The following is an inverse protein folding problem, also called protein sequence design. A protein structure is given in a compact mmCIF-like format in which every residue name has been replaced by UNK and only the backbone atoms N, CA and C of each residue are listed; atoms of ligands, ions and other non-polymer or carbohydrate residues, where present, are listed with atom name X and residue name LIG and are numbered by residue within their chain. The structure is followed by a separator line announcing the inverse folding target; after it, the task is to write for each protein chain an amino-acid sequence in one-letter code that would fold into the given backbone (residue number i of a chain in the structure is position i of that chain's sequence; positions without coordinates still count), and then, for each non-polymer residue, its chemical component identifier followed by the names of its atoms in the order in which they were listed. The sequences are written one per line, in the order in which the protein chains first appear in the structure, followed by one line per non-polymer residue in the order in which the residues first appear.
data_IF_069158567465
#
_entry.id   IF_069158567465
#
_cell.length_a   1.000
_cell.length_b   1.000
_cell.length_c   1.000
_cell.angle_alpha   90.00
_cell.angle_beta   90.00
_cell.angle_gamma   90.00
#
_symmetry.space_group_name_H-M   'P 1'
#
loop_
_entity.id
_entity.type
_entity.pdbx_description
1 polymer ?
#
# COMPACT_ATOMS: atom_id res chain seq x y z
N UNK A 1 15.58 12.86 7.79
CA UNK A 1 16.74 12.16 7.70
C UNK A 1 16.66 10.64 6.81
N UNK A 2 17.10 10.51 5.40
CA UNK A 2 17.38 10.27 4.57
C UNK A 2 17.62 8.59 5.12
N UNK A 3 17.37 7.21 5.52
CA UNK A 3 17.36 5.84 6.12
C UNK A 3 18.58 5.33 5.58
N UNK A 4 18.45 5.61 4.13
CA UNK A 4 19.16 5.18 3.00
C UNK A 4 20.40 5.46 2.46
N UNK A 5 21.77 6.16 2.40
CA UNK A 5 22.64 6.87 1.97
C UNK A 5 22.95 6.33 0.49
N UNK A 6 23.17 6.80 -0.65
CA UNK A 6 23.40 7.09 -1.80
C UNK A 6 24.97 6.27 -2.17
N UNK A 7 26.01 6.69 -1.37
CA UNK A 7 27.20 6.15 -2.13
C UNK A 7 27.26 5.11 -1.19
N UNK A 8 26.74 4.26 -0.25
CA UNK A 8 26.67 2.97 0.29
C UNK A 8 26.07 1.98 -0.21
N UNK A 9 24.75 2.28 -1.05
CA UNK A 9 24.16 1.57 -2.29
C UNK A 9 25.28 1.64 -3.63
N UNK A 10 26.25 2.19 -3.76
CA UNK A 10 26.86 2.14 -4.86
C UNK A 10 28.24 0.58 -5.37
N UNK A 11 27.91 0.24 -3.62
CA UNK A 11 28.95 -0.62 -3.22
C UNK A 11 28.50 -2.14 -3.42
N UNK A 12 27.04 -2.23 -3.79
CA UNK A 12 26.14 -3.12 -4.10
C UNK A 12 25.91 -4.04 -5.32
N UNK A 13 25.47 -4.82 -5.72
CA UNK A 13 25.38 -5.20 -6.89
C UNK A 13 23.69 -5.40 -6.56
N UNK A 14 23.17 -5.57 -5.19
CA UNK A 14 21.99 -6.65 -4.80
C UNK A 14 21.47 -5.89 -3.68
N UNK A 15 20.46 -5.83 -3.20
CA UNK A 15 19.70 -5.02 -1.93
C UNK A 15 18.29 -5.73 -2.00
N UNK A 16 18.70 -6.92 -0.75
CA UNK A 16 17.55 -7.34 -0.20
C UNK A 16 16.82 -6.54 0.83
N UNK A 17 15.13 -6.12 0.68
CA UNK A 17 14.56 -5.82 1.83
C UNK A 17 13.69 -6.26 2.49
N UNK A 18 14.42 -7.07 3.47
CA UNK A 18 12.69 -8.18 4.35
C UNK A 18 11.57 -6.77 4.67
N UNK A 19 11.07 -7.03 4.61
CA UNK A 19 9.70 -6.25 5.32
C UNK A 19 8.70 -7.09 5.86
N UNK A 20 8.93 -8.32 5.77
CA UNK A 20 8.13 -9.33 7.08
C UNK A 20 7.19 -8.73 8.53
N UNK A 21 8.45 -7.97 9.24
CA UNK A 21 7.77 -8.00 10.95
C UNK A 21 8.07 -6.09 10.41
N UNK A 22 8.32 -5.28 9.26
CA UNK A 22 8.45 -3.97 9.72
C UNK A 22 6.87 -3.93 9.58
N UNK A 23 6.40 -2.41 10.41
CA UNK A 23 4.82 -2.07 10.62
C UNK A 23 5.25 -0.78 8.97
N UNK A 24 4.32 -0.56 8.34
CA UNK A 24 4.17 0.18 7.18
C UNK A 24 4.76 1.36 7.44
N UNK A 25 4.25 2.37 8.19
CA UNK A 25 5.53 3.56 8.88
C UNK A 25 6.96 3.46 9.00
N UNK A 26 7.34 2.26 9.18
CA UNK A 26 8.76 1.91 8.34
C UNK A 26 9.82 1.76 7.14
N UNK A 27 8.77 0.47 6.65
CA UNK A 27 8.88 0.30 5.53
C UNK A 27 8.74 1.11 4.32
N UNK A 28 7.64 1.37 4.40
CA UNK A 28 7.47 2.87 3.30
C UNK A 28 8.46 4.02 3.03
N UNK A 29 8.87 4.54 3.82
CA UNK A 29 10.08 5.33 3.64
C UNK A 29 11.07 4.70 3.30
N UNK A 30 11.23 3.50 4.02
CA UNK A 30 12.45 2.93 3.46
C UNK A 30 12.93 2.11 1.71
N UNK A 31 11.53 1.84 1.67
CA UNK A 31 11.31 1.78 0.35
C UNK A 31 11.44 2.59 -0.60
N UNK A 32 10.63 3.29 -0.26
CA UNK A 32 10.77 4.86 -1.44
C UNK A 32 11.65 5.41 -1.46
N UNK A 33 12.52 5.15 -0.59
CA UNK A 33 14.11 6.21 -0.63
C UNK A 33 14.82 5.12 -1.45
N UNK A 34 14.78 3.62 -0.88
CA UNK A 34 15.89 3.25 -1.61
C UNK A 34 15.56 3.10 -3.51
N UNK A 35 13.99 3.22 -4.09
CA UNK A 35 13.94 2.81 -5.46
C UNK A 35 14.05 5.02 -5.74
N UNK A 36 13.68 5.57 -5.25
CA UNK A 36 14.17 6.56 -5.48
C UNK A 36 15.90 6.81 -5.84
N UNK A 37 16.60 6.28 -4.94
CA UNK A 37 18.27 6.36 -4.66
C UNK A 37 18.69 5.63 -6.08
N UNK A 38 17.93 4.35 -6.14
CA UNK A 38 17.85 3.50 -7.52
C UNK A 38 17.87 4.35 -8.52
N UNK A 39 17.05 4.47 -8.78
CA UNK A 39 16.15 5.22 -10.07
C UNK A 39 17.30 6.76 -10.35
N UNK A 40 18.01 7.51 -9.54
CA UNK A 40 18.78 8.40 -9.39
C UNK A 40 19.81 7.44 -10.06
N UNK A 41 20.86 6.80 -9.74
CA UNK A 41 21.88 6.24 -10.12
C UNK A 41 22.01 5.25 -11.64
N UNK A 42 20.67 5.24 -12.17
CA UNK A 42 20.51 5.06 -13.42
C UNK A 42 21.18 3.24 -13.65
N UNK A 43 21.76 2.90 -14.61
CA UNK A 43 22.26 1.25 -14.58
C UNK A 43 22.98 0.90 -14.24
N UNK A 44 23.97 1.35 -13.40
CA UNK A 44 24.70 1.28 -11.90
C UNK A 44 24.13 1.32 -11.01
N UNK A 45 22.60 1.06 -11.10
CA UNK A 45 22.33 0.99 -9.62
C UNK A 45 21.68 -0.80 -9.37
N UNK A 46 22.16 -0.88 -8.17
CA UNK A 46 21.79 -2.22 -7.66
C UNK A 46 20.50 -2.79 -7.89
N UNK A 47 20.21 -4.42 -8.14
CA UNK A 47 19.16 -4.89 -8.40
C UNK A 47 18.58 -4.55 -6.37
N UNK A 48 17.11 -4.42 -6.32
CA UNK A 48 16.15 -4.17 -5.65
C UNK A 48 15.19 -5.18 -5.31
N UNK A 49 15.37 -6.18 -4.67
CA UNK A 49 14.58 -6.93 -3.92
C UNK A 49 13.72 -6.21 -2.47
N UNK A 50 12.36 -7.17 -2.72
CA UNK A 50 11.53 -6.86 -1.12
C UNK A 50 11.40 -8.26 -0.89
N UNK A 51 11.57 -9.09 0.10
CA UNK A 51 11.18 -10.07 0.91
C UNK A 51 10.05 -9.71 1.48
N UNK A 52 8.74 -10.40 1.82
CA UNK A 52 7.56 -10.43 2.57
C UNK A 52 7.27 -11.97 3.02
N UNK A 53 7.09 -12.34 3.67
CA UNK A 53 7.03 -13.55 4.98
C UNK A 53 5.43 -13.20 5.40
N UNK A 54 5.00 -14.02 4.79
CA UNK A 54 3.12 -13.84 4.56
C UNK A 54 2.26 -14.90 5.07
N UNK A 55 1.43 -14.54 6.09
CA UNK A 55 0.88 -15.83 6.69
C UNK A 55 -0.80 -15.42 6.95
N UNK A 56 -1.71 -15.49 6.06
CA UNK A 56 -2.87 -14.90 5.68
C UNK A 56 -3.93 -15.39 7.47
N UNK A 57 -3.09 -16.47 8.08
CA UNK A 57 -4.29 -17.26 9.16
C UNK A 57 -3.40 -16.78 10.58
N UNK A 58 -2.17 -16.17 10.55
CA UNK A 58 -1.55 -14.80 11.47
C UNK A 58 -2.24 -14.21 11.48
N UNK A 59 -2.19 -13.35 10.26
CA UNK A 59 -2.27 -11.49 10.26
C UNK A 59 -3.67 -11.90 10.21
N UNK A 60 -4.40 -12.38 9.24
CA UNK A 60 -6.14 -12.34 10.40
C UNK A 60 -6.09 -12.41 12.18
N UNK A 61 -5.12 -13.11 12.79
CA UNK A 61 -5.29 -13.22 14.21
C UNK A 61 -4.66 -12.30 14.61
N UNK A 62 -3.89 -11.48 14.16
CA UNK A 62 -2.96 -10.09 15.01
C UNK A 62 -4.34 -8.69 15.16
N UNK A 63 -4.06 -8.51 16.61
CA UNK A 63 -4.70 -8.00 16.78
C UNK A 63 -4.27 -6.59 16.79
N UNK A 64 -4.41 -5.27 16.54
CA UNK A 64 -3.58 -4.49 16.52
C UNK A 64 -3.99 -3.56 17.54
N UNK A 65 -3.21 -2.93 19.22
CA UNK A 65 -3.78 -2.32 19.84
C UNK A 65 -3.28 -0.79 19.93
N UNK A 66 -3.78 0.39 20.71
CA UNK A 66 -3.84 1.68 20.78
C UNK A 66 -3.55 2.29 18.90
N UNK A 67 -4.32 1.88 18.27
CA UNK A 67 -4.19 2.55 16.94
C UNK A 67 -4.25 4.24 17.11
N UNK A 68 -3.84 4.80 16.74
CA UNK A 68 -3.63 6.13 16.41
C UNK A 68 -4.15 6.60 16.07
N UNK A 69 -4.70 7.96 16.97
CA UNK A 69 -6.11 8.95 16.38
C UNK A 69 -5.91 9.52 14.76
N UNK A 70 -4.47 10.34 14.53
CA UNK A 70 -4.67 11.08 13.54
C UNK A 70 -4.01 9.46 12.11
N UNK A 71 -4.55 10.07 11.07
CA UNK A 71 -4.29 9.55 9.98
C UNK A 71 -3.19 10.74 9.45
N UNK A 72 -1.98 10.11 8.48
CA UNK A 72 -0.60 10.78 8.56
C UNK A 72 -0.55 10.31 6.83
N UNK A 73 0.15 11.58 6.49
CA UNK A 73 0.10 11.54 5.20
C UNK A 73 1.81 10.91 4.98
N UNK A 74 2.90 9.78 4.70
CA UNK A 74 3.93 9.01 4.57
C UNK A 74 5.06 9.82 3.88
N UNK A 75 5.47 10.19 4.67
CA UNK A 75 7.01 10.90 4.11
C UNK A 75 7.26 10.53 2.65
N UNK A 76 7.61 11.60 1.95
CA UNK A 76 7.62 11.16 0.61
C UNK A 76 6.41 11.49 -0.41
N UNK A 77 5.42 11.40 -0.03
CA UNK A 77 3.96 11.28 -0.50
C UNK A 77 3.16 12.63 -0.25
N UNK A 78 3.90 13.88 -0.07
CA UNK A 78 3.42 15.21 -0.43
C UNK A 78 2.48 16.00 0.56
N UNK A 79 3.21 15.72 2.27
CA UNK A 79 2.15 15.49 3.31
C UNK A 79 1.71 16.65 3.68
N UNK A 80 1.80 18.03 3.23
CA UNK A 80 1.32 19.08 3.21
C UNK A 80 0.08 19.71 2.86
N UNK A 81 0.07 18.58 1.77
CA UNK A 81 -1.11 19.21 0.78
C UNK A 81 -2.62 18.59 0.71
N UNK A 82 -2.54 17.40 1.62
CA UNK A 82 -4.10 17.15 1.76
C UNK A 82 -4.42 17.77 2.24
N UNK A 83 -4.54 18.83 2.86
CA UNK A 83 -5.27 19.76 3.84
C UNK A 83 -5.22 21.12 3.43
N UNK A 84 -4.50 21.52 2.48
CA UNK A 84 -4.78 22.57 1.59
C UNK A 84 -6.18 22.60 0.77
N UNK A 85 -7.38 23.62 0.85
CA UNK A 85 -8.16 23.58 0.00
C UNK A 85 -8.26 23.88 -1.57
N UNK A 86 -7.45 22.49 -2.09
CA UNK A 86 -7.72 22.31 -3.65
C UNK A 86 -8.69 22.07 -3.84
N UNK A 87 -9.39 22.47 -4.76
CA UNK A 87 -10.54 22.27 -5.46
C UNK A 87 -10.76 21.49 -6.19
N UNK A 88 -9.98 20.68 -6.24
CA UNK A 88 -9.55 19.41 -6.90
C UNK A 88 -10.09 18.37 -6.31
N UNK A 89 -11.50 17.02 -6.81
CA UNK A 89 -11.81 16.13 -6.16
C UNK A 89 -10.86 15.39 -5.56
N UNK A 90 -11.20 14.43 -4.65
CA UNK A 90 -10.38 13.79 -3.66
C UNK A 90 -10.78 12.40 -4.00
N UNK A 91 -10.19 11.54 -5.46
CA UNK A 91 -10.54 10.10 -4.84
C UNK A 91 -9.96 9.10 -4.13
N UNK A 92 -10.49 8.37 -3.36
CA UNK A 92 -9.63 7.76 -2.07
C UNK A 92 -9.65 6.50 -2.56
N UNK A 93 -8.68 4.95 -2.93
CA UNK A 93 -8.43 4.28 -3.07
C UNK A 93 -8.10 3.35 -1.82
N UNK A 94 -8.73 2.90 -0.91
CA UNK A 94 -8.18 1.79 0.36
C UNK A 94 -8.18 0.99 -0.11
N UNK A 95 -6.74 0.10 0.20
CA UNK A 95 -6.93 -1.37 0.27
C UNK A 95 -7.48 -1.98 1.32
N UNK A 96 -8.43 -2.60 1.29
CA UNK A 96 -8.78 -3.06 2.46
C UNK A 96 -8.77 -4.42 3.06
N UNK A 97 -8.64 -4.86 4.27
CA UNK A 97 -8.79 -6.18 4.76
C UNK A 97 -9.63 -5.98 5.82
N UNK A 98 -9.48 -7.40 6.43
CA UNK A 98 -10.24 -7.86 7.85
C UNK A 98 -10.08 -7.08 9.16
N UNK A 99 -10.85 -6.82 9.64
CA UNK A 99 -10.49 -5.98 11.04
C UNK A 99 -9.63 -4.98 11.23
N UNK A 100 -10.00 -4.06 10.37
CA UNK A 100 -9.63 -2.89 9.99
C UNK A 100 -10.34 -1.76 9.70
N UNK A 101 -11.84 -1.36 10.56
CA UNK A 101 -12.64 -0.74 10.55
C UNK A 101 -12.33 0.65 11.83
N UNK A 102 -11.67 0.70 12.57
CA UNK A 102 -11.09 1.93 12.81
C UNK A 102 -10.05 2.63 12.12
N UNK A 103 -9.28 2.36 11.30
CA UNK A 103 -8.83 2.76 10.40
C UNK A 103 -9.02 3.23 9.60
N UNK A 104 -9.97 2.47 8.96
CA UNK A 104 -11.00 3.10 7.76
C UNK A 104 -11.64 4.03 8.00
N UNK A 105 -12.25 4.36 9.23
CA UNK A 105 -13.24 5.45 9.47
C UNK A 105 -12.29 6.69 9.53
N UNK A 106 -11.16 6.22 10.63
CA UNK A 106 -10.27 7.64 10.62
C UNK A 106 -9.94 7.77 9.60
N UNK A 107 -9.46 7.21 8.63
CA UNK A 107 -8.90 7.69 7.24
C UNK A 107 -9.86 8.31 6.31
N UNK A 108 -11.00 7.75 6.39
CA UNK A 108 -11.89 8.48 5.64
C UNK A 108 -12.58 9.52 6.05
N UNK A 109 -12.69 10.36 7.54
CA UNK A 109 -12.32 11.48 8.20
C UNK A 109 -11.33 12.36 7.67
N UNK A 110 -9.85 11.55 8.14
CA UNK A 110 -9.14 12.61 7.42
C UNK A 110 -9.07 12.87 5.82
N UNK A 111 -8.96 12.00 5.04
CA UNK A 111 -8.78 12.17 3.72
C UNK A 111 -10.54 13.27 3.10
N UNK A 112 -11.61 12.76 4.15
CA UNK A 112 -12.75 13.36 3.21
C UNK A 112 -13.06 13.23 1.89
N UNK A 113 -12.90 11.98 1.13
CA UNK A 113 -12.94 12.01 0.19
C UNK A 113 -14.41 12.42 -0.71
N UNK A 114 -14.46 12.92 -2.02
CA UNK A 114 -15.70 12.87 -2.83
C UNK A 114 -15.99 11.27 -3.42
N UNK A 115 -15.29 10.44 -3.75
CA UNK A 115 -15.24 9.35 -4.36
C UNK A 115 -14.56 8.49 -3.28
N UNK A 116 -14.90 6.99 -3.82
CA UNK A 116 -14.52 5.85 -2.64
C UNK A 116 -14.32 4.43 -3.67
N UNK A 117 -12.73 4.34 -4.26
CA UNK A 117 -12.75 3.11 -4.76
C UNK A 117 -11.98 1.66 -3.87
N UNK A 118 -12.92 1.38 -2.92
CA UNK A 118 -12.46 -0.37 -2.05
C UNK A 118 -11.36 -1.05 -3.20
N UNK A 119 -10.22 -1.29 -2.55
CA UNK A 119 -9.06 -1.94 -3.25
C UNK A 119 -9.59 -3.37 -2.57
N UNK A 120 -10.12 -4.52 -2.95
CA UNK A 120 -10.49 -5.83 -2.11
C UNK A 120 -9.58 -6.60 -2.52
N UNK A 121 -8.86 -7.63 -1.50
CA UNK A 121 -7.97 -8.85 -1.92
C UNK A 121 -8.72 -9.77 -3.05
N UNK A 122 -8.23 -10.33 -4.01
CA UNK A 122 -8.68 -11.25 -5.24
C UNK A 122 -7.65 -11.77 -5.47
N UNK A 123 -7.82 -13.47 -5.68
CA UNK A 123 -6.87 -14.62 -5.60
C UNK A 123 -5.99 -14.54 -4.81
N UNK A 124 -6.86 -14.32 -3.47
CA UNK A 124 -6.47 -15.17 -1.96
C UNK A 124 -6.07 -16.60 -1.89
N UNK A 125 -5.96 -17.01 -0.94
CA UNK A 125 -5.91 -18.06 -0.60
C UNK A 125 -7.28 -18.87 -0.18
N UNK A 126 -8.37 -17.90 0.10
CA UNK A 126 -9.81 -17.87 0.56
C UNK A 126 -9.93 -16.79 -0.50
N UNK A 127 -10.48 -18.25 -1.82
CA UNK A 127 -11.63 -17.40 -2.83
C UNK A 127 -12.52 -16.54 -2.26
N UNK A 128 -13.17 -16.28 -1.00
CA UNK A 128 -14.31 -16.16 -0.57
C UNK A 128 -13.56 -14.31 0.05
N UNK A 129 -12.41 -14.49 0.10
CA UNK A 129 -11.82 -13.21 1.06
C UNK A 129 -12.79 -12.02 0.77
N UNK A 130 -12.67 -11.68 -0.20
CA UNK A 130 -13.33 -10.39 -0.34
C UNK A 130 -14.66 -10.12 -0.71
N UNK A 131 -15.63 -11.30 -0.60
CA UNK A 131 -16.89 -11.18 -0.15
C UNK A 131 -17.01 -11.25 1.40
N UNK A 132 -16.08 -12.11 2.02
CA UNK A 132 -16.29 -11.93 3.36
C UNK A 132 -16.08 -10.52 4.04
N UNK A 133 -15.07 -9.70 3.44
CA UNK A 133 -14.32 -7.95 3.73
C UNK A 133 -15.71 -7.92 3.47
N UNK A 134 -16.52 -7.32 2.08
CA UNK A 134 -18.11 -6.63 1.87
C UNK A 134 -18.90 -7.25 3.14
N UNK A 135 -18.92 -8.54 3.85
CA UNK A 135 -19.98 -8.54 4.32
C UNK A 135 -19.12 -7.90 5.77
N UNK A 136 -18.44 -8.21 6.18
CA UNK A 136 -17.82 -7.49 7.70
C UNK A 136 -18.11 -6.13 7.81
N UNK A 137 -18.10 -5.36 6.05
CA UNK A 137 -17.79 -3.77 6.06
C UNK A 137 -19.34 -3.14 5.35
N UNK A 138 -20.19 -4.04 4.85
CA UNK A 138 -21.93 -3.93 4.46
C UNK A 138 -22.24 -2.38 4.99
N UNK A 139 -22.35 -1.96 6.28
CA UNK A 139 -22.80 -1.19 6.57
C UNK A 139 -22.03 0.49 6.39
N UNK A 140 -20.55 -0.22 6.51
CA UNK A 140 -19.84 1.08 6.54
C UNK A 140 -19.51 1.33 4.59
N UNK A 141 -19.30 0.68 3.97
CA UNK A 141 -18.96 0.74 2.71
C UNK A 141 -20.76 0.93 1.61
N UNK A 142 -21.99 0.58 1.99
CA UNK A 142 -22.90 0.75 1.24
C UNK A 142 -23.97 1.85 1.82
N UNK A 143 -24.21 1.64 3.32
CA UNK A 143 -25.20 1.99 4.12
C UNK A 143 -24.71 3.67 4.32
N UNK A 144 -23.49 3.48 4.61
CA UNK A 144 -22.55 4.81 5.17
C UNK A 144 -21.94 5.29 4.49
N UNK A 145 -21.31 5.28 3.66
CA UNK A 145 -20.08 5.64 2.58
C UNK A 145 -20.71 5.90 1.25
N UNK A 146 -22.06 5.12 1.20
CA UNK A 146 -22.67 4.95 -0.27
C UNK A 146 -21.94 4.71 -1.38
N UNK A 147 -20.83 4.07 -1.17
CA UNK A 147 -20.33 3.12 -2.16
C UNK A 147 -21.06 2.58 -3.58
N UNK A 148 -20.19 3.51 -5.07
CA UNK A 148 -21.08 2.81 -5.89
C UNK A 148 -20.18 1.13 -6.26
N UNK A 149 -21.19 0.00 -6.08
CA UNK A 149 -20.81 -0.91 -6.42
C UNK A 149 -19.41 -1.26 -7.76
N UNK A 150 -19.65 -0.29 -8.47
CA UNK A 150 -18.87 -0.43 -9.69
C UNK A 150 -17.56 0.31 -9.42
N UNK A 151 -17.24 1.03 -8.15
CA UNK A 151 -16.03 1.13 -8.04
C UNK A 151 -14.70 0.64 -7.37
N UNK A 152 -15.75 -0.74 -6.40
CA UNK A 152 -15.08 -1.93 -5.70
C UNK A 152 -13.76 -2.37 -7.21
N UNK A 153 -12.85 -2.60 -6.79
CA UNK A 153 -11.14 -2.68 -7.96
C UNK A 153 -11.36 -4.47 -7.03
N UNK A 154 -11.25 -5.66 -7.30
CA UNK A 154 -10.78 -6.29 -7.25
C UNK A 154 -9.17 -6.35 -7.25
N UNK A 155 -8.17 -6.74 -6.20
CA UNK A 155 -6.85 -6.50 -6.82
C UNK A 155 -6.55 -8.22 -6.30
N UNK A 156 -5.13 -8.16 -6.79
CA UNK A 156 -4.39 -9.74 -6.58
C UNK A 156 -3.63 -9.77 -5.21
N UNK A 157 -4.06 -10.59 -4.57
CA UNK A 157 -3.34 -10.45 -3.00
C UNK A 157 -1.86 -10.62 -3.43
N UNK A 158 -1.79 -11.69 -4.21
CA UNK A 158 -0.37 -12.12 -3.81
C UNK A 158 0.40 -11.89 -4.92
N UNK A 159 0.35 -10.92 -5.60
CA UNK A 159 0.72 -10.33 -6.69
C UNK A 159 0.90 -8.67 -6.97
N UNK A 160 1.83 -7.95 -5.59
CA UNK A 160 2.14 -6.61 -5.86
C UNK A 160 2.08 -5.82 -6.84
N UNK A 161 2.38 -6.23 -8.21
CA UNK A 161 2.76 -5.86 -9.04
C UNK A 161 1.66 -5.43 -10.49
N UNK A 162 0.93 -6.55 -9.94
CA UNK A 162 -0.37 -6.61 -10.52
C UNK A 162 -1.40 -5.92 -10.48
N UNK A 163 -1.17 -5.83 -8.26
CA UNK A 163 -2.49 -4.82 -8.03
C UNK A 163 -1.37 -3.50 -8.37
N UNK A 164 -0.23 -2.90 -7.80
CA UNK A 164 0.36 -1.92 -8.02
C UNK A 164 -0.47 -1.37 -10.01
N UNK A 165 -0.91 -2.16 -10.70
CA UNK A 165 -0.53 -2.18 -12.44
C UNK A 165 -2.41 -1.71 -12.44
N UNK A 166 -3.27 -2.46 -11.74
CA UNK A 166 -4.83 -1.75 -11.39
C UNK A 166 -5.40 -1.08 -10.86
N UNK A 167 -4.31 -0.58 -9.77
CA UNK A 167 -4.14 0.97 -9.10
C UNK A 167 -3.75 1.79 -10.07
N UNK A 168 -2.89 1.91 -10.69
CA UNK A 168 -2.49 2.63 -11.43
C UNK A 168 -3.59 2.85 -12.98
N UNK A 169 -4.25 1.75 -13.31
CA UNK A 169 -5.04 2.16 -13.81
C UNK A 169 -6.52 2.57 -13.55
N UNK A 170 -6.41 2.46 -12.30
CA UNK A 170 -7.99 3.09 -11.95
C UNK A 170 -7.74 4.57 -11.83
N UNK A 171 -7.01 4.81 -11.36
CA UNK A 171 -6.36 6.11 -11.20
C UNK A 171 -6.10 7.19 -12.39
N UNK A 172 -5.53 6.36 -13.40
CA UNK A 172 -5.27 7.36 -14.67
C UNK A 172 -6.38 7.27 -14.92
N UNK A 173 -8.02 6.52 -14.98
CA UNK A 173 -8.79 6.71 -15.71
C UNK A 173 -9.47 8.10 -14.69
N UNK A 174 -9.73 7.92 -13.45
CA UNK A 174 -10.02 9.23 -12.43
C UNK A 174 -9.39 10.43 -13.03
N UNK A 175 -8.25 10.28 -13.40
CA UNK A 175 -7.51 11.58 -13.31
C UNK A 175 -7.81 12.12 -14.85
N UNK A 176 -8.26 11.11 -15.78
CA UNK A 176 -8.84 11.30 -17.51
C UNK A 176 -10.53 12.16 -17.47
N UNK A 177 -10.74 11.46 -16.61
CA UNK A 177 -12.08 11.25 -16.94
C UNK A 177 -12.74 12.79 -15.90
N UNK A 178 -11.59 13.35 -14.49
CA UNK A 178 -11.83 14.70 -14.29
C UNK A 178 -10.61 15.70 -14.78
N UNK A 179 -10.04 15.73 -15.87
CA UNK A 179 -9.43 16.54 -16.29
C UNK A 179 -9.90 17.29 -16.70
N UNK A 180 -11.18 17.71 -17.06
CA UNK A 180 -11.50 19.13 -17.41
C UNK A 180 -12.20 19.96 -16.09
N UNK A 181 -12.01 19.17 -14.77
CA UNK A 181 -12.09 19.97 -13.38
C UNK A 181 -10.42 20.45 -13.46
N UNK A 182 -9.30 19.82 -13.88
CA UNK A 182 -8.32 20.32 -13.26
C UNK A 182 -8.02 18.77 -12.99
N UNK A 183 -8.24 18.11 -13.18
CA UNK A 183 -7.85 16.49 -12.53
C UNK A 183 -8.33 16.03 -11.10
N UNK A 184 -7.70 15.41 -10.41
CA UNK A 184 -7.88 15.00 -9.26
C UNK A 184 -6.80 14.52 -7.89
N UNK A 185 -7.00 14.67 -6.33
CA UNK A 185 -6.40 14.66 -5.66
C UNK A 185 -6.61 12.49 -5.77
N UNK A 186 -5.37 11.98 -5.91
CA UNK A 186 -5.40 10.63 -5.93
C UNK A 186 -4.48 10.17 -4.34
N UNK A 187 -5.61 9.53 -3.86
CA UNK A 187 -5.43 9.28 -2.14
C UNK A 187 -5.13 7.73 -2.10
N UNK A 188 -3.98 7.09 -1.67
CA UNK A 188 -4.11 5.47 -1.36
C UNK A 188 -3.59 5.35 0.30
N UNK A 189 -4.48 4.46 0.19
CA UNK A 189 -4.28 3.68 2.28
C UNK A 189 -4.06 2.14 1.88
N UNK A 190 -3.63 1.76 3.16
CA UNK A 190 -3.20 0.20 2.88
C UNK A 190 -3.43 -0.53 3.71
N UNK A 191 -4.64 -0.51 4.20
CA UNK A 191 -5.51 -1.18 5.47
C UNK A 191 -5.79 -2.61 5.18
N UNK A 192 -4.51 -3.54 4.69
CA UNK A 192 -5.06 -4.72 4.38
C UNK A 192 -3.87 -5.60 4.56
N UNK A 193 -3.27 -6.71 3.85
CA UNK A 193 -2.35 -7.48 3.95
C UNK A 193 -1.11 -6.84 3.47
N UNK A 194 -0.15 -7.49 3.90
CA UNK A 194 1.55 -6.57 3.61
C UNK A 194 1.95 -6.61 1.75
N UNK A 195 1.78 -7.94 1.21
CA UNK A 195 1.29 -7.98 -0.24
C UNK A 195 0.52 -6.75 -0.81
N UNK A 196 -0.68 -6.59 -0.48
CA UNK A 196 -1.33 -5.36 -0.90
C UNK A 196 -1.00 -3.98 -0.88
N UNK A 197 -0.39 -4.21 0.46
CA UNK A 197 -0.09 -2.78 0.86
C UNK A 197 1.50 -2.57 0.02
N UNK A 198 2.37 -3.51 -0.24
CA UNK A 198 3.21 -3.10 -1.28
C UNK A 198 2.92 -2.62 -2.63
N UNK A 199 1.58 -3.21 -3.01
CA UNK A 199 0.76 -2.96 -4.22
C UNK A 199 0.78 -1.51 -4.51
N UNK A 200 0.06 -1.08 -2.94
CA UNK A 200 -0.32 -0.01 -3.18
C UNK A 200 1.30 1.12 -2.61
N UNK A 201 1.63 0.68 -2.40
CA UNK A 201 3.48 1.60 -2.01
C UNK A 201 3.55 1.82 -3.45
N UNK A 202 3.29 1.01 -4.50
CA UNK A 202 4.29 0.75 -5.89
C UNK A 202 3.48 1.72 -6.82
N UNK A 203 2.20 1.77 -6.63
CA UNK A 203 1.84 2.79 -7.30
C UNK A 203 1.35 4.15 -7.18
N UNK A 204 0.93 4.09 -5.29
CA UNK A 204 1.64 5.66 -5.10
C UNK A 204 3.24 6.34 -5.65
N UNK A 205 4.03 5.35 -5.27
CA UNK A 205 5.44 5.44 -5.89
C UNK A 205 5.50 6.20 -7.66
N UNK A 206 5.11 4.68 -8.61
CA UNK A 206 4.78 5.09 -9.90
C UNK A 206 4.06 6.70 -10.18
N UNK A 207 2.46 6.87 -9.59
CA UNK A 207 1.66 8.22 -9.94
C UNK A 207 2.59 9.22 -9.19
N UNK A 208 3.38 9.19 -8.31
CA UNK A 208 4.71 10.90 -7.79
C UNK A 208 5.68 10.77 -8.91
N UNK A 209 6.28 9.64 -8.92
CA UNK A 209 8.10 9.72 -9.04
C UNK A 209 7.57 9.68 -10.86
N UNK A 210 7.17 8.47 -11.20
CA UNK A 210 7.06 7.97 -12.51
C UNK A 210 6.76 8.79 -13.26
N UNK A 211 4.99 9.27 -13.13
CA UNK A 211 3.97 9.53 -14.08
C UNK A 211 4.41 11.26 -13.41
N UNK A 212 4.95 11.60 -12.31
CA UNK A 212 5.00 13.17 -12.12
C UNK A 212 3.54 13.59 -11.53
N UNK A 213 2.33 12.91 -11.41
CA UNK A 213 1.37 13.39 -10.38
C UNK A 213 1.39 13.78 -9.38
N UNK A 214 1.48 15.19 -9.24
CA UNK A 214 1.73 16.08 -8.22
C UNK A 214 1.02 15.59 -6.48
N UNK A 215 -0.19 15.32 -7.33
CA UNK A 215 -1.51 15.29 -6.16
C UNK A 215 -1.96 13.90 -6.24
N UNK A 216 -0.55 13.14 -6.10
CA UNK A 216 -1.38 11.82 -5.52
C UNK A 216 0.13 11.59 -4.15
N UNK A 217 -0.71 10.83 -3.34
CA UNK A 217 -0.79 10.76 -2.07
C UNK A 217 -0.73 9.18 -1.06
N UNK A 218 -0.42 8.79 -0.41
CA UNK A 218 0.03 7.56 0.58
C UNK A 218 -0.65 8.03 2.04
N UNK A 219 -1.08 7.27 2.56
CA UNK A 219 -1.98 7.58 3.59
C UNK A 219 -1.91 6.83 4.54
N UNK A 220 -1.62 6.54 5.60
CA UNK A 220 -1.27 5.52 6.74
C UNK A 220 -1.88 6.11 8.00
N UNK A 221 -2.24 4.75 8.78
CA UNK A 221 -2.62 5.22 9.91
C UNK A 221 -1.42 4.01 10.69
N UNK A 222 -0.62 4.48 12.03
CA UNK A 222 -0.09 3.53 12.63
C UNK A 222 -1.08 2.86 14.10
N UNK A 223 -0.42 1.60 14.57
CA UNK A 223 -1.11 0.75 15.40
C UNK A 223 0.44 0.82 16.69
N UNK A 224 0.77 1.11 17.76
CA UNK A 224 1.27 1.47 19.12
C UNK A 224 1.97 -0.25 19.51
N UNK A 225 1.00 -1.24 19.46
CA UNK A 225 1.31 -2.67 20.11
C UNK A 225 0.14 -3.38 18.85
N UNK A 226 0.74 -4.61 18.84
CA UNK A 226 0.39 -5.74 18.32
C UNK A 226 -0.04 -6.86 19.28
N UNK A 227 -1.19 -7.60 19.06
CA UNK A 227 -1.11 -8.64 19.90
C UNK A 227 -2.26 -10.07 19.34
N UNK A 228 -0.89 -11.15 19.71
CA UNK A 228 -0.98 -12.69 18.74
C UNK A 228 -1.58 -13.48 20.15
N UNK A 229 -2.99 -13.86 19.99
CA UNK A 229 -3.33 -14.98 20.20
C UNK A 229 -2.27 -16.06 20.81
N UNK A 230 -2.07 -16.34 22.31
CA UNK A 230 -0.93 -17.41 22.58
C UNK A 230 -1.00 -18.68 22.26
N UNK A 231 -2.09 -19.20 21.86
CA UNK A 231 -2.49 -20.62 21.30
C UNK A 231 -2.05 -20.67 20.13
N UNK A 232 -2.09 -19.59 19.41
CA UNK A 232 -1.93 -19.76 17.72
C UNK A 232 -0.23 -20.21 17.61
N UNK A 233 0.15 -19.17 18.75
CA UNK A 233 2.24 -19.09 18.65
C UNK A 233 2.39 -20.42 19.41
N UNK A 234 1.71 -21.11 20.35
CA UNK A 234 2.34 -22.81 20.74
C UNK A 234 1.81 -23.69 19.60
N UNK A 235 0.76 -23.25 18.54
CA UNK A 235 0.73 -24.42 18.00
C UNK A 235 1.62 -24.27 16.30
N UNK A 236 2.51 -23.44 16.51
CA UNK A 236 3.54 -23.38 15.42
C UNK A 236 2.89 -22.50 14.08
N UNK A 237 2.07 -21.28 13.95
CA UNK A 237 1.19 -21.13 12.95
C UNK A 237 2.44 -20.84 11.95
N UNK A 238 3.21 -19.72 12.36
CA UNK A 238 4.35 -19.30 12.04
C UNK A 238 4.93 -20.13 10.80
N UNK A 239 5.25 -21.93 10.78
CA UNK A 239 5.57 -22.59 10.18
C UNK A 239 4.85 -23.09 8.51
N UNK A 240 4.11 -22.17 9.02
CA UNK A 240 2.84 -22.00 7.34
C UNK A 240 2.85 -21.05 6.65
N UNK A 241 4.19 -20.36 7.34
CA UNK A 241 3.98 -18.83 6.25
C UNK A 241 4.91 -18.89 5.21
N UNK A 242 4.33 -18.13 4.16
CA UNK A 242 5.29 -18.49 2.68
C UNK A 242 6.01 -17.34 2.44
N UNK A 243 6.99 -17.78 1.92
CA UNK A 243 8.00 -16.31 1.24
C UNK A 243 7.73 -15.80 0.30
N UNK A 244 7.43 -14.69 -0.13
CA UNK A 244 7.31 -13.67 -1.33
C UNK A 244 8.09 -12.82 -1.60
N UNK A 245 9.61 -13.27 -2.68
CA UNK A 245 10.38 -12.28 -3.07
C UNK A 245 10.01 -11.49 -4.69
N UNK A 246 10.25 -10.40 -4.26
CA UNK A 246 9.52 -9.58 -5.65
C UNK A 246 11.08 -8.85 -5.99
N UNK A 247 10.96 -8.55 -7.29
CA UNK A 247 12.52 -8.13 -8.14
C UNK A 247 11.66 -7.37 -8.05
N UNK A 248 12.54 -5.21 -8.07
CA UNK A 248 11.12 -4.16 -8.04
C UNK A 248 12.28 -3.41 -9.08
N UNK A 249 13.34 -3.90 -9.37
CA UNK A 249 14.43 -3.00 -10.10
C UNK A 249 15.85 -4.11 -10.44
N UNK A 250 16.18 -3.45 -11.33
CA UNK A 250 17.34 -4.45 -11.56
C UNK A 250 17.73 -4.82 -13.18
N UNK A 251 18.47 -5.07 -13.78
CA UNK A 251 18.53 -6.04 -14.89
C UNK A 251 19.15 -7.63 -14.66
N UNK A 252 18.44 -8.92 -15.24
CA UNK A 252 19.34 -10.02 -14.78
C UNK A 252 20.17 -10.16 -15.84
N UNK A 253 20.51 -9.68 -16.54
CA UNK A 253 21.79 -9.76 -17.91
C UNK A 253 22.96 -8.69 -17.88
N UNK A 254 22.66 -7.55 -16.87
CA UNK A 254 23.69 -6.71 -16.93
C UNK A 254 25.38 -7.24 -17.28
N UNK A 255 25.92 -8.20 -17.19
CA UNK A 255 27.08 -8.64 -17.86
C UNK A 255 27.01 -9.14 -19.19
N UNK A 256 25.94 -9.44 -20.04
CA UNK A 256 26.13 -9.93 -21.52
C UNK A 256 26.04 -8.95 -22.33
N UNK A 257 26.45 -7.46 -22.43
CA UNK A 257 26.56 -6.27 -23.51
C UNK A 257 27.94 -6.29 -23.71
#
# INVERSE_FOLDING_TARGET
AYLVDRDSLAEFSDVVLDVSSMPRGIYFPILTSLLQHTENMGRDAPNVFVHVCENAALDAAIREQYVDDDAYPVHGFGGHQLTDVSRLPAIWLPAIGSGKRIQLERAHEYVSPEEICPVLPAMSSNLRRADDIIDEYHDLLFDSWQVAHENIILAAERNPLENCRQLIRAGCSYADALRPLGGCRLIFSAFSSKMMSLGVLLAAYAFRYALQVHNAYLVNIEAQGYSIPPNLVQNGIASASEMHMIWLRGDCYADQQ
#
